data_IF_100274814563
#
_entry.id   IF_100274814563
#
_cell.length_a   1.000
_cell.length_b   1.000
_cell.length_c   1.000
_cell.angle_alpha   90.00
_cell.angle_beta   90.00
_cell.angle_gamma   90.00
#
_symmetry.space_group_name_H-M   'P 1'
#
loop_
_entity.id
_entity.type
_entity.pdbx_description
1 polymer ?
#
# COMPACT_ATOMS: atom_id res chain seq x y z
N UNK A 1 2.70 6.21 -6.85
CA UNK A 1 3.46 5.58 -5.85
C UNK A 1 3.22 4.16 -6.05
N UNK A 2 4.61 3.60 -5.91
CA UNK A 2 4.17 1.91 -6.32
C UNK A 2 4.24 1.28 -5.03
N UNK A 3 3.30 0.44 -4.61
CA UNK A 3 3.05 -0.31 -3.15
C UNK A 3 3.52 -1.85 -3.73
N UNK A 4 3.92 -2.51 -3.10
CA UNK A 4 4.37 -3.59 -3.64
C UNK A 4 5.45 -4.87 -3.57
N UNK A 5 6.08 -5.38 -3.81
CA UNK A 5 7.10 -6.47 -4.28
C UNK A 5 8.08 -6.04 -4.92
N UNK A 6 9.04 -7.14 -5.17
CA UNK A 6 10.51 -6.74 -5.97
C UNK A 6 10.01 -6.29 -7.76
N UNK A 7 9.03 -6.97 -7.95
CA UNK A 7 8.30 -6.40 -9.19
C UNK A 7 7.40 -4.90 -9.14
N UNK A 8 6.99 -4.25 -8.14
CA UNK A 8 6.65 -3.18 -7.86
C UNK A 8 8.13 -2.11 -7.73
N UNK A 9 9.30 -2.28 -7.50
CA UNK A 9 10.31 -1.75 -7.38
C UNK A 9 11.01 -1.60 -8.87
N UNK A 10 11.49 -2.74 -9.49
CA UNK A 10 11.17 -2.55 -10.59
C UNK A 10 10.67 -1.70 -11.53
N UNK A 11 9.64 -1.98 -11.63
CA UNK A 11 8.71 -0.90 -12.30
C UNK A 11 9.23 0.56 -11.68
N UNK A 12 9.08 1.07 -10.36
CA UNK A 12 9.68 2.03 -9.43
C UNK A 12 10.78 2.73 -10.43
N UNK A 13 11.78 1.56 -10.55
CA UNK A 13 13.08 2.41 -11.00
C UNK A 13 12.88 2.40 -12.98
N UNK A 14 12.26 1.54 -13.48
CA UNK A 14 12.10 1.80 -14.92
C UNK A 14 11.21 3.16 -14.87
N UNK A 15 10.07 3.51 -14.73
CA UNK A 15 9.90 4.96 -14.40
C UNK A 15 10.50 5.72 -14.20
N UNK A 16 11.64 5.70 -13.15
CA UNK A 16 12.81 7.00 -12.90
C UNK A 16 13.48 7.25 -14.12
N UNK A 17 13.94 6.01 -14.62
CA UNK A 17 14.85 6.27 -15.86
C UNK A 17 13.76 6.65 -17.13
N UNK A 18 12.64 6.60 -17.33
CA UNK A 18 11.68 6.66 -18.47
C UNK A 18 11.85 8.39 -18.11
N UNK A 19 11.73 9.23 -17.25
CA UNK A 19 11.52 10.27 -16.89
C UNK A 19 13.06 10.91 -17.09
N UNK A 20 13.77 10.60 -16.92
CA UNK A 20 14.87 11.03 -16.38
C UNK A 20 15.46 11.34 -17.95
N UNK A 21 15.11 10.35 -18.73
CA UNK A 21 15.98 10.62 -20.40
C UNK A 21 14.39 11.21 -20.69
N UNK A 22 13.37 11.41 -20.53
CA UNK A 22 12.54 12.95 -21.08
C UNK A 22 13.35 14.15 -20.66
N UNK A 23 13.51 14.34 -19.74
CA UNK A 23 13.83 15.37 -19.24
C UNK A 23 15.76 15.51 -18.44
N UNK A 24 16.78 15.20 -19.25
CA UNK A 24 17.82 14.94 -18.67
C UNK A 24 18.34 16.06 -17.84
N UNK A 25 18.43 16.84 -17.62
CA UNK A 25 19.32 18.08 -16.86
C UNK A 25 17.89 18.37 -15.93
N UNK A 26 16.74 17.99 -15.82
CA UNK A 26 15.90 18.30 -14.63
C UNK A 26 16.70 18.33 -12.80
N UNK A 27 16.75 19.24 -12.15
CA UNK A 27 17.33 18.55 -10.88
C UNK A 27 16.16 17.88 -10.13
N UNK A 28 16.94 16.82 -9.14
CA UNK A 28 16.13 16.06 -8.92
C UNK A 28 16.74 15.81 -7.00
N UNK A 29 15.88 15.17 -6.37
CA UNK A 29 16.30 14.39 -4.97
C UNK A 29 16.13 13.08 -4.89
N UNK A 30 16.38 12.58 -3.88
CA UNK A 30 16.00 10.98 -3.40
C UNK A 30 16.28 10.92 -1.82
N UNK A 31 14.90 10.34 -1.23
CA UNK A 31 14.57 10.62 0.14
C UNK A 31 14.64 8.47 0.34
N UNK A 32 14.83 8.61 1.23
CA UNK A 32 14.55 7.10 2.08
C UNK A 32 13.74 7.18 3.62
N UNK A 33 12.53 7.55 3.69
CA UNK A 33 11.96 7.96 5.11
C UNK A 33 11.42 6.97 5.46
N UNK A 34 10.80 6.53 6.50
CA UNK A 34 9.81 5.64 7.06
C UNK A 34 9.77 4.48 6.12
N UNK A 35 10.78 3.80 5.84
CA UNK A 35 10.56 2.97 4.38
C UNK A 35 9.95 2.75 3.08
N UNK A 36 9.73 4.32 2.50
CA UNK A 36 9.66 5.22 1.58
C UNK A 36 10.73 5.57 0.94
N UNK A 37 10.56 5.30 -0.09
CA UNK A 37 12.13 5.97 -1.51
C UNK A 37 11.15 6.82 -2.22
N UNK A 38 11.80 7.70 -2.11
CA UNK A 38 11.00 9.06 -3.08
C UNK A 38 11.84 9.50 -3.34
N UNK A 39 11.51 9.65 -5.01
CA UNK A 39 12.33 10.56 -6.18
C UNK A 39 11.91 11.76 -6.55
N UNK A 40 12.54 12.93 -6.47
CA UNK A 40 11.53 13.73 -6.59
C UNK A 40 12.23 14.72 -7.93
N UNK A 41 11.50 15.32 -8.63
CA UNK A 41 11.98 16.13 -9.72
C UNK A 41 11.74 17.72 -9.39
N UNK A 42 12.80 18.64 -8.57
CA UNK A 42 12.21 19.61 -8.16
C UNK A 42 11.87 20.93 -8.78
N UNK A 43 12.27 20.35 -10.12
CA UNK A 43 11.97 22.13 -10.97
C UNK A 43 10.31 21.66 -11.11
N UNK A 44 9.52 20.77 -11.11
CA UNK A 44 8.51 20.23 -11.78
C UNK A 44 7.12 19.84 -10.37
N UNK A 45 8.22 19.88 -9.19
CA UNK A 45 7.20 19.40 -8.05
C UNK A 45 6.55 17.63 -8.77
N UNK A 46 7.45 17.06 -9.11
CA UNK A 46 6.84 16.00 -9.55
C UNK A 46 7.63 14.66 -8.39
N UNK A 47 6.53 13.73 -8.23
CA UNK A 47 7.01 12.74 -7.08
C UNK A 47 6.94 11.37 -7.39
N UNK A 48 8.20 10.18 -7.82
CA UNK A 48 8.08 9.21 -7.48
C UNK A 48 8.35 8.72 -6.17
N UNK A 49 7.26 7.52 -6.32
CA UNK A 49 7.36 7.13 -4.65
C UNK A 49 7.80 5.79 -4.70
N UNK A 50 8.06 4.47 -3.92
CA UNK A 50 8.26 3.60 -3.48
C UNK A 50 8.10 2.73 -2.49
N UNK A 51 6.99 2.02 -1.79
CA UNK A 51 6.61 1.63 -0.55
C UNK A 51 6.87 -0.14 -0.46
N UNK A 52 7.75 -0.83 0.05
CA UNK A 52 8.00 -2.47 0.03
C UNK A 52 6.75 -3.30 0.81
N UNK A 53 5.61 -3.30 0.27
CA UNK A 53 4.56 -3.66 0.91
C UNK A 53 3.89 -4.67 0.96
N UNK A 54 5.00 -5.97 1.01
CA UNK A 54 4.50 -7.63 0.05
C UNK A 54 3.45 -7.93 0.03
N UNK A 55 2.38 -7.91 1.14
CA UNK A 55 1.27 -8.15 1.01
C UNK A 55 0.09 -7.69 0.92
N UNK A 56 0.23 -6.29 0.68
CA UNK A 56 -1.10 -4.75 1.01
C UNK A 56 -1.80 -4.63 1.72
N UNK A 57 -1.77 -5.47 3.28
CA UNK A 57 -1.92 -5.92 4.55
C UNK A 57 -1.49 -5.75 5.30
N UNK A 58 -1.46 -5.45 6.58
CA UNK A 58 -0.91 -5.55 7.91
C UNK A 58 -0.33 -7.16 8.41
N UNK A 59 0.53 -7.54 8.21
CA UNK A 59 1.38 -8.72 8.81
C UNK A 59 1.70 -8.53 10.22
N UNK A 60 1.28 -9.29 11.18
CA UNK A 60 1.91 -9.35 12.67
C UNK A 60 2.06 -10.91 12.90
N UNK A 61 3.57 -10.79 13.62
CA UNK A 61 3.67 -12.04 14.48
C UNK A 61 2.83 -12.36 15.38
N UNK A 62 2.42 -13.53 15.87
CA UNK A 62 1.65 -14.40 16.38
C UNK A 62 2.37 -15.67 16.30
N UNK A 63 1.78 -16.17 18.10
CA UNK A 63 2.71 -17.68 18.29
C UNK A 63 2.87 -18.21 17.23
N UNK A 64 1.10 -18.57 16.49
CA UNK A 64 1.63 -19.68 15.58
C UNK A 64 2.89 -19.37 13.81
N UNK A 65 3.42 -17.56 14.10
CA UNK A 65 3.77 -17.39 13.19
C UNK A 65 3.47 -16.19 12.55
N UNK A 66 3.91 -15.66 11.48
CA UNK A 66 3.23 -14.81 10.55
C UNK A 66 1.75 -14.88 9.99
N UNK A 67 0.40 -13.61 10.50
CA UNK A 67 -0.30 -13.82 9.93
C UNK A 67 -0.89 -12.06 9.54
N UNK A 68 -1.54 -12.86 8.00
CA UNK A 68 -2.31 -11.66 7.55
C UNK A 68 -3.61 -10.99 8.41
N UNK A 69 -3.67 -9.77 8.64
CA UNK A 69 -4.59 -8.95 9.15
C UNK A 69 -5.55 -8.41 7.73
N UNK A 70 -6.60 -9.46 7.28
CA UNK A 70 -7.33 -8.73 6.03
C UNK A 70 -8.22 -7.56 6.14
N UNK A 71 -8.49 -7.07 7.52
CA UNK A 71 -9.56 -6.16 7.60
C UNK A 71 -8.41 -4.96 8.03
N UNK A 72 -7.54 -4.98 7.92
CA UNK A 72 -6.21 -3.92 8.31
C UNK A 72 -5.15 -3.51 7.17
N UNK A 73 -5.17 -2.08 7.13
CA UNK A 73 -4.43 -1.31 6.40
C UNK A 73 -3.77 -0.28 7.05
N UNK A 74 -3.67 -0.36 8.49
CA UNK A 74 -2.73 0.59 9.02
C UNK A 74 -1.15 1.27 8.55
N UNK A 75 -0.64 0.30 8.17
CA UNK A 75 0.78 0.76 7.39
C UNK A 75 0.41 1.06 5.96
N UNK A 76 -0.96 1.43 5.60
CA UNK A 76 -1.28 2.25 4.50
C UNK A 76 -1.37 3.59 4.84
N UNK A 77 -1.70 4.25 5.95
CA UNK A 77 -1.89 5.41 6.47
C UNK A 77 -0.91 6.38 5.25
N UNK A 78 0.01 6.00 4.79
CA UNK A 78 1.16 6.76 4.35
C UNK A 78 0.32 7.10 2.83
N UNK A 79 -0.65 6.31 2.19
CA UNK A 79 -0.82 6.13 1.12
C UNK A 79 -2.09 7.19 0.67
N UNK A 80 -2.89 8.03 2.08
CA UNK A 80 -3.64 9.15 1.66
C UNK A 80 -3.02 10.42 1.11
N UNK A 81 -4.02 10.75 -0.24
CA UNK A 81 -3.61 11.77 -0.50
C UNK A 81 -2.99 11.86 -1.70
N UNK A 82 -2.16 10.71 -2.13
CA UNK A 82 -1.37 10.28 -3.10
C UNK A 82 -2.38 10.36 -4.91
N UNK A 83 -1.88 11.17 -5.33
CA UNK A 83 -2.33 11.25 -6.46
C UNK A 83 -2.97 10.17 -7.68
N UNK A 84 -2.02 8.90 -7.35
CA UNK A 84 -1.83 8.12 -8.44
C UNK A 84 -0.96 6.43 -7.34
N UNK A 85 -1.55 5.75 -7.08
CA UNK A 85 -1.16 4.45 -6.31
C UNK A 85 -1.43 2.86 -7.50
N UNK A 86 -0.10 2.83 -7.56
CA UNK A 86 0.31 1.44 -8.43
C UNK A 86 0.55 0.20 -7.33
N UNK A 87 -0.60 -0.68 -6.97
CA UNK A 87 -0.13 -1.92 -6.04
C UNK A 87 -0.04 -2.85 -7.38
N UNK A 88 0.36 -3.81 -6.62
CA UNK A 88 1.32 -5.11 -7.05
C UNK A 88 1.97 -6.33 -6.08
N UNK A 89 1.64 -7.35 -6.11
CA UNK A 89 1.49 -7.97 -5.22
C UNK A 89 1.30 -9.58 -5.61
N UNK A 90 2.39 -10.14 -5.80
CA UNK A 90 2.12 -11.99 -6.04
C UNK A 90 3.20 -12.89 -5.63
N UNK A 91 4.49 -12.14 -6.04
CA UNK A 91 5.85 -13.40 -5.89
C UNK A 91 5.74 -13.97 -4.35
N UNK A 92 5.23 -12.93 -3.32
CA UNK A 92 5.46 -13.91 -2.39
C UNK A 92 4.55 -14.39 -1.87
N UNK A 93 3.05 -14.60 -2.47
CA UNK A 93 2.05 -15.69 -1.96
C UNK A 93 2.56 -17.34 -2.41
N UNK A 94 3.43 -17.32 -3.73
CA UNK A 94 3.49 -18.18 -3.91
C UNK A 94 4.72 -18.99 -3.05
N UNK A 95 5.87 -18.40 -2.23
CA UNK A 95 6.96 -19.05 -1.92
C UNK A 95 5.93 -19.64 -0.21
N UNK A 96 6.32 -20.87 -0.45
CA UNK A 96 6.00 -21.65 0.93
C UNK A 96 6.78 -21.57 2.04
N UNK A 97 7.62 -21.01 2.42
CA UNK A 97 8.33 -20.82 3.76
C UNK A 97 8.28 -19.52 4.24
N UNK A 98 6.93 -18.61 3.16
CA UNK A 98 6.61 -17.60 4.58
C UNK A 98 5.24 -17.79 5.57
N UNK A 99 4.37 -18.58 4.88
CA UNK A 99 3.61 -18.76 5.87
C UNK A 99 2.02 -17.68 5.13
N UNK A 100 1.81 -17.23 3.88
CA UNK A 100 0.91 -16.30 3.83
C UNK A 100 -0.58 -17.38 3.44
N UNK A 101 -0.90 -17.83 4.36
CA UNK A 101 -2.29 -18.68 4.49
C UNK A 101 -2.83 -18.61 5.34
N UNK A 102 -2.06 -18.20 6.18
CA UNK A 102 -2.65 -17.95 8.37
C UNK A 102 -3.26 -16.39 8.10
N UNK A 103 -4.85 -16.45 8.17
CA UNK A 103 -5.57 -15.38 7.98
C UNK A 103 -5.96 -14.81 9.56
N UNK A 104 -6.22 -13.38 9.94
CA UNK A 104 -6.62 -12.89 11.04
C UNK A 104 -8.20 -12.58 10.68
N UNK A 105 -9.32 -12.99 10.84
CA UNK A 105 -10.01 -12.72 10.10
C UNK A 105 -11.47 -12.33 11.87
N UNK A 106 -11.70 -11.23 11.87
CA UNK A 106 -13.02 -10.96 12.79
C UNK A 106 -14.34 -11.69 12.79
N UNK A 107 -14.47 -12.80 13.49
CA UNK A 107 -15.93 -13.59 13.72
C UNK A 107 -17.05 -12.84 13.02
N UNK A 108 -17.79 -13.30 12.20
CA UNK A 108 -19.12 -12.46 11.78
C UNK A 108 -19.86 -11.97 12.40
N UNK A 109 -20.03 -10.65 12.48
CA UNK A 109 -21.03 -10.31 13.33
C UNK A 109 -20.29 -10.02 14.90
N UNK A 110 -19.13 -9.92 15.02
CA UNK A 110 -18.41 -9.69 16.36
C UNK A 110 -17.46 -8.38 15.89
N UNK A 111 -17.40 -7.27 17.11
CA UNK A 111 -16.80 -6.33 16.48
C UNK A 111 -15.23 -6.27 17.73
N UNK A 112 -15.19 -7.24 18.38
CA UNK A 112 -14.19 -6.96 19.74
C UNK A 112 -12.88 -8.20 18.89
N UNK A 113 -11.78 -7.18 18.93
CA UNK A 113 -10.35 -8.01 17.88
C UNK A 113 -9.65 -8.94 18.74
N UNK A 114 -10.06 -9.49 20.44
CA UNK A 114 -9.79 -10.25 20.90
C UNK A 114 -10.41 -11.78 20.39
N UNK A 115 -11.46 -11.71 19.63
CA UNK A 115 -12.50 -12.86 19.09
C UNK A 115 -12.06 -13.42 17.91
N UNK A 116 -10.75 -12.56 17.01
CA UNK A 116 -10.23 -12.57 15.65
C UNK A 116 -9.72 -14.27 15.66
N UNK A 117 -10.65 -14.90 15.18
CA UNK A 117 -9.74 -16.25 14.66
C UNK A 117 -8.60 -16.25 13.55
N UNK A 118 -7.87 -17.21 13.91
CA UNK A 118 -6.98 -17.03 12.78
C UNK A 118 -7.14 -18.83 12.02
N UNK A 119 -7.57 -18.51 10.41
CA UNK A 119 -8.15 -19.48 9.75
C UNK A 119 -6.49 -19.61 8.72
N UNK A 120 -6.31 -20.94 8.26
CA UNK A 120 -5.79 -21.25 6.74
C UNK A 120 -6.76 -21.50 6.02
N UNK A 121 -6.46 -20.35 5.04
CA UNK A 121 -6.97 -20.18 3.53
C UNK A 121 -6.27 -20.30 2.54
N UNK A 122 -6.67 -20.82 1.59
CA UNK A 122 -6.20 -21.08 -0.13
C UNK A 122 -5.58 -19.66 -0.27
N UNK A 123 -4.13 -19.49 -0.59
CA UNK A 123 -3.95 -18.59 -0.84
C UNK A 123 -4.31 -17.16 -1.73
N UNK A 124 -4.55 -18.32 -2.66
CA UNK A 124 -5.25 -17.26 -4.17
C UNK A 124 -6.18 -15.95 -3.48
N UNK A 125 -7.03 -16.41 -2.36
CA UNK A 125 -8.57 -15.97 -1.71
C UNK A 125 -7.84 -15.10 -0.87
N UNK A 126 -6.67 -15.24 0.02
CA UNK A 126 -5.79 -14.59 0.68
C UNK A 126 -5.18 -13.05 0.29
N UNK A 127 -5.04 -13.15 -0.93
CA UNK A 127 -4.01 -12.79 -2.05
C UNK A 127 -5.55 -11.91 -2.60
N UNK A 128 -6.74 -12.36 -3.41
CA UNK A 128 -7.46 -11.36 -3.78
C UNK A 128 -7.85 -10.79 -2.44
N UNK A 129 -8.34 -11.23 -1.40
CA UNK A 129 -9.05 -10.44 -0.43
C UNK A 129 -7.79 -9.19 0.09
N UNK A 130 -6.84 -9.40 -0.02
CA UNK A 130 -5.85 -8.02 0.23
C UNK A 130 -5.61 -6.95 -1.04
N UNK A 131 -5.46 -7.54 -1.74
CA UNK A 131 -5.65 -6.87 -2.61
C UNK A 131 -6.99 -5.37 -2.94
N UNK A 132 -8.51 -6.89 -2.48
CA UNK A 132 -9.80 -5.72 -2.61
C UNK A 132 -9.59 -5.09 -0.99
N UNK A 133 -8.74 -5.39 -0.40
CA UNK A 133 -9.02 -4.67 0.72
C UNK A 133 -7.79 -3.16 0.88
N UNK A 134 -6.80 -3.42 0.25
CA UNK A 134 -6.18 -2.22 -0.15
C UNK A 134 -7.24 -0.98 -1.34
N UNK A 135 -7.59 -1.66 -2.53
CA UNK A 135 -8.26 -0.48 -3.45
C UNK A 135 -9.41 -0.07 -2.29
N UNK A 136 -10.49 -0.70 -1.38
CA UNK A 136 -11.36 -0.53 -0.98
C UNK A 136 -10.68 0.92 0.28
N UNK A 137 -9.71 0.94 0.51
CA UNK A 137 -9.09 1.37 1.90
C UNK A 137 -9.11 2.92 0.77
N UNK A 138 -8.66 2.94 -0.12
CA UNK A 138 -8.22 4.26 -1.14
C UNK A 138 -9.44 4.68 -1.46
N UNK A 139 -10.35 4.12 -2.34
CA UNK A 139 -11.55 4.66 -2.41
C UNK A 139 -12.73 5.28 -1.41
N UNK A 140 -12.32 4.69 -0.18
CA UNK A 140 -13.17 4.95 0.98
C UNK A 140 -12.02 6.30 1.52
N UNK A 141 -11.19 6.81 1.17
CA UNK A 141 -10.04 8.13 1.76
C UNK A 141 -10.38 9.07 0.18
N UNK A 142 -10.55 8.66 -0.71
CA UNK A 142 -10.98 9.36 -2.31
C UNK A 142 -12.65 9.89 -1.74
N UNK A 143 -13.52 9.44 -1.49
CA UNK A 143 -14.98 9.64 -0.88
C UNK A 143 -14.79 10.83 -0.16
N UNK A 144 -13.43 10.64 1.50
CA UNK A 144 -13.70 11.00 2.66
C UNK A 144 -12.99 12.80 2.03
N UNK A 145 -11.57 12.73 1.28
CA UNK A 145 -11.18 14.13 0.69
C UNK A 145 -11.67 14.78 -0.03
N UNK A 146 -12.87 13.86 -1.08
CA UNK A 146 -13.76 14.51 -2.02
C UNK A 146 -14.45 15.30 -0.99
N UNK A 147 -15.33 15.13 0.07
CA UNK A 147 -16.13 15.57 0.92
C UNK A 147 -15.55 16.49 1.65
N UNK A 148 -14.50 16.65 2.19
CA UNK A 148 -13.29 17.37 2.96
C UNK A 148 -12.74 18.92 1.76
N UNK A 149 -12.49 18.16 0.33
CA UNK A 149 -12.37 19.51 -0.59
C UNK A 149 -13.62 20.49 -0.61
N UNK A 150 -14.99 19.82 -0.35
CA UNK A 150 -16.33 20.13 -0.96
C UNK A 150 -16.70 21.46 0.26
N UNK A 151 -15.58 21.18 1.26
CA UNK A 151 -16.66 21.93 2.79
C UNK A 151 -15.55 22.40 3.30
N UNK A 152 -14.27 22.64 2.64
CA UNK A 152 -13.48 23.94 3.43
C UNK A 152 -14.24 25.41 3.37
N UNK A 153 -14.97 26.08 3.81
CA UNK A 153 -15.15 27.50 3.88
C UNK A 153 -14.13 28.15 3.25
N UNK A 154 -14.51 28.56 2.27
CA UNK A 154 -13.85 29.88 1.39
C UNK A 154 -13.19 30.50 1.91
N UNK A 155 -11.92 30.59 2.38
CA UNK A 155 -11.13 31.57 3.11
C UNK A 155 -11.14 33.01 2.28
N UNK A 156 -12.06 33.72 3.53
CA UNK A 156 -12.24 35.51 2.40
C UNK A 156 -10.79 35.78 2.61
N UNK A 157 -10.84 36.61 1.64
CA UNK A 157 -9.70 37.33 0.59
C UNK A 157 -10.36 38.54 1.14
#
# INVERSE_FOLDING_TARGET
MYIGDSSSRNQYQSLICMLHSAVPHANYTTTLEGGVSTFTFTDNGVKAMLECNVSLVDVVSEKIGRVLKLDSIETGEGWKGIDMLIFNTWHWWNLAPYGMNQVQRLARGRRNPSWAQVLNIPRRFAAAAAVSRAEGGVKQDYKASSFARHNEPLAAA
#
